data_IF_410193198114
#
_entry.id   IF_410193198114
#
_cell.length_a   1.000
_cell.length_b   1.000
_cell.length_c   1.000
_cell.angle_alpha   90.00
_cell.angle_beta   90.00
_cell.angle_gamma   90.00
#
_symmetry.space_group_name_H-M   'P 1'
#
loop_
_entity.id
_entity.type
_entity.pdbx_description
1 polymer ?
#
# COMPACT_ATOMS: atom_id res chain seq x y z
N UNK A 1 15.16 -20.02 9.57
CA UNK A 1 15.36 -18.25 8.94
C UNK A 1 15.62 -17.40 9.62
N UNK A 2 16.35 -16.49 9.63
CA UNK A 2 16.79 -15.39 10.67
C UNK A 2 15.68 -13.87 10.80
N UNK A 3 16.23 -13.36 12.00
CA UNK A 3 15.30 -12.12 11.25
C UNK A 3 15.37 -11.18 10.59
N UNK A 4 17.00 -11.19 10.08
CA UNK A 4 17.15 -10.75 8.54
C UNK A 4 16.87 -11.39 7.56
N UNK A 5 16.90 -12.71 7.12
CA UNK A 5 16.35 -13.57 6.28
C UNK A 5 14.56 -12.83 5.92
N UNK A 6 13.95 -12.74 7.22
CA UNK A 6 12.53 -12.48 7.43
C UNK A 6 12.75 -10.69 6.81
N UNK A 7 13.18 -10.14 7.98
CA UNK A 7 13.03 -8.44 7.14
C UNK A 7 13.51 -8.47 5.53
N UNK A 8 14.55 -8.83 5.19
CA UNK A 8 14.72 -8.77 3.83
C UNK A 8 13.44 -9.51 2.79
N UNK A 9 12.98 -10.62 3.44
CA UNK A 9 11.92 -11.08 2.86
C UNK A 9 10.27 -9.89 2.86
N UNK A 10 10.45 -9.46 3.77
CA UNK A 10 9.38 -8.50 4.20
C UNK A 10 9.32 -7.29 3.30
N UNK A 11 10.50 -7.18 2.98
CA UNK A 11 10.94 -5.55 2.13
C UNK A 11 10.77 -5.81 0.84
N UNK A 12 11.26 -7.17 0.39
CA UNK A 12 11.09 -7.76 -0.70
C UNK A 12 10.06 -7.76 -1.67
N UNK A 13 8.93 -8.25 -0.32
CA UNK A 13 7.06 -8.26 -1.35
C UNK A 13 6.55 -7.47 -0.23
N UNK A 14 7.10 -6.20 -0.70
CA UNK A 14 6.51 -4.49 0.52
C UNK A 14 5.67 -5.02 1.49
N UNK A 15 5.83 -5.61 2.69
CA UNK A 15 4.74 -5.76 3.74
C UNK A 15 5.31 -4.82 4.71
N UNK A 16 4.87 -3.32 4.47
CA UNK A 16 5.37 -2.29 5.32
C UNK A 16 5.40 -2.84 6.57
N UNK A 17 4.43 -2.86 7.44
CA UNK A 17 3.92 -3.18 8.62
C UNK A 17 4.84 -4.26 9.42
N UNK A 18 5.09 -5.32 8.49
CA UNK A 18 6.11 -6.37 8.86
C UNK A 18 7.70 -6.03 9.36
N UNK A 19 8.03 -4.95 7.96
CA UNK A 19 9.58 -4.52 8.67
C UNK A 19 9.62 -3.84 9.33
N UNK A 20 8.77 -2.54 9.23
CA UNK A 20 9.12 -1.62 9.97
C UNK A 20 8.82 -2.30 11.42
N UNK A 21 7.80 -3.32 11.72
CA UNK A 21 8.08 -4.15 13.20
C UNK A 21 9.41 -4.37 13.18
N UNK A 22 9.83 -4.94 12.34
CA UNK A 22 11.47 -5.78 12.86
C UNK A 22 12.26 -4.65 12.91
N UNK A 23 12.14 -3.26 12.38
CA UNK A 23 13.29 -2.43 13.00
C UNK A 23 12.70 -1.56 13.94
N UNK A 24 11.57 -1.48 14.16
CA UNK A 24 11.34 -1.06 15.57
C UNK A 24 12.11 -2.16 16.59
N UNK A 25 11.49 -3.33 16.65
CA UNK A 25 12.20 -3.96 18.08
C UNK A 25 13.82 -4.31 17.69
N UNK A 26 14.28 -4.61 16.36
CA UNK A 26 15.80 -4.33 16.57
C UNK A 26 16.03 -3.08 16.79
N UNK A 27 16.23 -1.89 16.10
CA UNK A 27 16.72 -0.55 16.55
C UNK A 27 16.19 -0.26 17.75
N UNK A 28 14.65 0.50 17.59
CA UNK A 28 14.49 1.07 18.88
C UNK A 28 14.24 0.35 20.29
N UNK A 29 13.80 -0.64 19.69
CA UNK A 29 13.18 -1.67 21.56
C UNK A 29 14.55 -2.02 21.87
N UNK A 30 15.78 -2.71 20.94
CA UNK A 30 16.69 -3.38 20.67
C UNK A 30 16.15 -4.86 21.45
N UNK A 31 14.86 -5.43 21.35
CA UNK A 31 14.59 -7.10 22.17
C UNK A 31 15.14 -7.96 21.10
N UNK A 32 15.42 -7.52 20.04
CA UNK A 32 16.25 -8.57 18.83
C UNK A 32 17.24 -7.75 18.19
N UNK A 33 17.65 -9.37 17.68
CA UNK A 33 18.71 -8.98 16.98
C UNK A 33 18.75 -9.48 15.61
N UNK A 34 18.78 -8.74 14.34
CA UNK A 34 18.95 -9.51 13.39
C UNK A 34 19.84 -11.30 12.82
N UNK A 35 20.61 -11.73 14.11
CA UNK A 35 20.83 -12.61 14.00
C UNK A 35 20.03 -13.65 14.76
N UNK A 36 19.20 -13.42 15.29
CA UNK A 36 18.36 -14.27 15.96
C UNK A 36 16.96 -15.19 15.02
N UNK A 37 16.95 -16.21 15.48
CA UNK A 37 15.50 -16.93 15.14
C UNK A 37 14.14 -16.28 14.80
N UNK A 38 13.86 -16.39 13.86
CA UNK A 38 12.41 -15.69 13.27
C UNK A 38 11.45 -15.96 14.29
N UNK A 39 11.29 -17.27 14.56
CA UNK A 39 10.44 -17.63 15.91
C UNK A 39 9.78 -16.63 16.80
N UNK A 40 10.64 -15.82 17.23
CA UNK A 40 10.90 -14.88 18.51
C UNK A 40 10.00 -13.22 17.74
N UNK A 41 10.02 -13.40 16.54
CA UNK A 41 9.17 -12.09 16.04
C UNK A 41 7.76 -12.85 15.79
N UNK A 42 7.44 -14.15 15.92
CA UNK A 42 5.88 -14.46 16.01
C UNK A 42 5.50 -14.15 17.63
N UNK A 43 6.35 -14.40 18.18
CA UNK A 43 5.61 -13.61 19.74
C UNK A 43 4.95 -12.67 20.01
N UNK A 44 5.56 -11.63 18.78
CA UNK A 44 4.96 -10.37 19.13
C UNK A 44 3.90 -9.58 17.88
N UNK A 45 3.63 -11.10 17.19
CA UNK A 45 1.94 -11.18 16.10
C UNK A 45 1.36 -11.70 16.29
N UNK A 46 1.36 -11.93 17.98
CA UNK A 46 0.35 -13.12 18.62
C UNK A 46 -0.79 -11.69 18.86
N UNK A 47 -2.26 -12.42 18.93
CA UNK A 47 -3.20 -11.83 18.38
C UNK A 47 -3.39 -10.74 19.91
N UNK A 48 -3.19 -10.82 20.95
CA UNK A 48 -3.08 -10.45 22.37
C UNK A 48 -2.49 -9.39 22.31
N UNK A 49 -1.24 -9.19 21.37
CA UNK A 49 -0.73 -7.89 21.39
C UNK A 49 -1.21 -7.05 19.88
N UNK A 50 -2.06 -7.93 19.09
CA UNK A 50 -2.00 -7.02 17.91
C UNK A 50 -2.43 -5.54 18.05
N UNK A 51 -3.73 -5.38 19.20
CA UNK A 51 -3.82 -4.00 19.40
C UNK A 51 -3.20 -2.83 19.93
N UNK A 52 -1.85 -3.36 20.67
CA UNK A 52 -0.93 -2.37 21.31
C UNK A 52 0.65 -2.16 20.15
N UNK A 53 0.37 -3.55 19.39
CA UNK A 53 1.69 -3.20 18.27
C UNK A 53 1.04 -2.54 17.23
N UNK A 54 0.12 -2.51 16.54
CA UNK A 54 -0.82 -1.48 16.04
C UNK A 54 -0.22 -0.30 16.44
N UNK A 55 -0.69 0.34 17.44
CA UNK A 55 -0.34 1.82 17.88
C UNK A 55 1.30 1.83 18.06
N UNK A 56 2.08 1.18 18.36
CA UNK A 56 3.60 1.44 18.26
C UNK A 56 4.05 1.06 17.44
N UNK A 57 3.83 0.70 16.21
CA UNK A 57 4.28 0.38 14.90
C UNK A 57 3.57 1.67 14.11
N UNK A 58 2.25 2.67 14.10
CA UNK A 58 1.92 3.47 13.68
C UNK A 58 2.62 5.13 14.35
N UNK A 59 3.22 5.10 15.45
CA UNK A 59 3.89 6.00 16.31
C UNK A 59 5.12 5.66 15.94
N UNK A 60 5.70 4.91 15.68
CA UNK A 60 7.14 4.82 14.96
C UNK A 60 7.54 5.32 13.21
N UNK A 61 6.00 4.92 13.03
CA UNK A 61 6.09 5.15 11.27
C UNK A 61 5.91 6.91 11.17
N UNK A 62 5.38 7.64 12.15
CA UNK A 62 4.95 8.73 12.08
C UNK A 62 6.34 9.53 12.86
N UNK A 63 7.15 8.97 13.37
CA UNK A 63 8.83 9.16 13.84
C UNK A 63 10.03 9.29 12.90
N UNK A 64 9.63 7.91 11.87
CA UNK A 64 10.66 7.73 11.34
C UNK A 64 9.85 8.57 9.43
N UNK A 65 9.04 9.11 9.40
CA UNK A 65 8.23 9.31 8.24
C UNK A 65 7.72 8.46 6.87
N UNK A 66 8.13 7.36 7.52
CA UNK A 66 7.90 6.14 6.95
C UNK A 66 6.54 5.98 6.38
N UNK A 67 6.05 6.55 5.29
CA UNK A 67 4.95 6.41 4.49
C UNK A 67 4.40 4.84 3.82
N UNK A 68 3.31 4.29 4.08
CA UNK A 68 2.62 3.53 3.00
C UNK A 68 3.08 3.61 1.55
N UNK A 69 3.42 2.48 0.56
CA UNK A 69 3.08 2.76 -0.57
C UNK A 69 2.05 3.18 -1.05
N UNK A 70 1.92 4.13 -2.12
CA UNK A 70 0.64 4.72 -2.22
C UNK A 70 0.03 3.46 -2.86
N UNK A 71 -0.83 3.49 -3.25
CA UNK A 71 -2.06 2.51 -3.92
C UNK A 71 -2.61 2.62 -4.35
N UNK A 72 -3.49 1.87 -5.47
CA UNK A 72 -4.13 2.28 -6.34
C UNK A 72 -5.89 1.39 -5.71
N UNK A 73 -6.49 2.88 -5.90
CA UNK A 73 -7.66 2.91 -5.30
C UNK A 73 -8.77 2.32 -6.53
N UNK A 74 -9.62 1.09 -6.89
CA UNK A 74 -10.81 1.15 -7.38
C UNK A 74 -11.92 1.91 -6.80
N UNK A 75 -12.58 2.97 -7.49
CA UNK A 75 -13.72 4.14 -6.98
C UNK A 75 -14.69 3.85 -8.02
N UNK A 76 -15.81 2.95 -6.86
CA UNK A 76 -17.45 3.63 -7.42
C UNK A 76 -17.75 5.05 -7.59
N UNK A 77 -18.38 5.59 -8.52
CA UNK A 77 -18.51 7.05 -9.04
C UNK A 77 -20.07 7.70 -9.10
N UNK A 78 -20.40 7.90 -9.06
CA UNK A 78 -21.89 8.69 -9.62
C UNK A 78 -22.00 8.94 -10.72
N UNK A 79 -20.65 8.89 -11.97
CA UNK A 79 -20.54 10.39 -12.84
C UNK A 79 -21.01 9.52 -14.07
N UNK A 80 -21.75 10.17 -15.23
CA UNK A 80 -22.19 9.98 -16.51
C UNK A 80 -21.03 8.99 -16.99
N UNK A 81 -19.79 9.93 -17.11
CA UNK A 81 -18.62 9.65 -18.03
C UNK A 81 -17.92 8.65 -17.53
N UNK A 82 -17.75 7.54 -16.37
CA UNK A 82 -17.37 6.55 -16.09
C UNK A 82 -17.97 6.18 -14.60
N UNK A 83 -18.57 4.80 -14.64
CA UNK A 83 -18.83 3.48 -13.54
C UNK A 83 -17.99 3.98 -12.59
N UNK A 84 -16.61 3.35 -12.43
CA UNK A 84 -15.66 3.40 -11.80
C UNK A 84 -14.37 3.80 -12.45
N UNK A 85 -13.72 4.41 -11.59
CA UNK A 85 -11.85 5.16 -11.70
C UNK A 85 -10.79 4.98 -10.67
N UNK A 86 -9.77 4.64 -11.61
CA UNK A 86 -8.95 4.37 -10.99
C UNK A 86 -8.04 5.12 -10.39
N UNK A 87 -7.37 5.69 -9.01
CA UNK A 87 -6.76 6.56 -8.31
C UNK A 87 -5.16 6.02 -7.56
N UNK A 88 -4.17 6.49 -8.02
CA UNK A 88 -3.39 6.11 -7.31
C UNK A 88 -3.24 7.51 -6.03
N UNK A 89 -3.52 7.00 -4.92
CA UNK A 89 -3.37 8.23 -3.46
C UNK A 89 -2.11 7.11 -2.47
N UNK A 90 -1.66 7.73 -1.62
CA UNK A 90 -0.72 7.23 -0.19
C UNK A 90 -2.62 6.77 0.72
N UNK A 91 -3.54 7.32 1.00
CA UNK A 91 -4.67 6.42 1.87
C UNK A 91 -5.72 6.81 0.91
N UNK A 92 -6.83 6.37 1.46
CA UNK A 92 -7.73 6.49 1.11
C UNK A 92 -8.94 7.96 1.45
N UNK A 93 -8.37 8.86 2.46
CA UNK A 93 -8.68 10.23 2.59
C UNK A 93 -8.02 10.84 1.52
N UNK A 94 -6.80 10.78 0.53
CA UNK A 94 -6.26 11.31 -0.34
C UNK A 94 -7.14 11.37 -1.58
N UNK A 95 -7.23 9.65 -1.78
CA UNK A 95 -7.90 9.36 -3.09
C UNK A 95 -9.51 10.10 -3.01
N UNK A 96 -10.20 9.99 -2.39
CA UNK A 96 -11.43 10.52 -2.05
C UNK A 96 -11.41 12.04 -2.08
N UNK A 97 -10.46 12.84 -1.64
CA UNK A 97 -10.27 14.08 -1.93
C UNK A 97 -10.07 14.33 -3.26
N UNK A 98 -9.30 13.56 -4.03
CA UNK A 98 -9.02 13.71 -4.68
C UNK A 98 -10.09 13.41 -5.80
N UNK A 99 -10.98 12.30 -5.86
CA UNK A 99 -12.15 12.33 -6.42
C UNK A 99 -12.97 13.39 -7.00
N UNK A 100 -13.01 14.06 -5.65
CA UNK A 100 -14.21 15.35 -5.36
C UNK A 100 -13.72 16.13 -6.18
N UNK A 101 -12.23 16.70 -6.26
CA UNK A 101 -11.38 18.07 -6.96
C UNK A 101 -11.93 17.49 -8.60
N UNK A 102 -11.81 16.41 -8.95
CA UNK A 102 -11.81 15.48 -10.56
C UNK A 102 -13.65 15.75 -10.97
N UNK A 103 -14.61 16.24 -9.65
CA UNK A 103 -15.85 16.49 -10.00
C UNK A 103 -16.27 15.12 -9.75
N UNK A 104 -15.46 13.74 -9.72
CA UNK A 104 -16.16 12.65 -8.87
C UNK A 104 -16.55 12.67 -8.03
N UNK A 105 -18.07 11.49 -7.66
CA UNK A 105 -19.08 11.64 -6.22
C UNK A 105 -18.48 9.81 -6.24
N UNK A 106 -17.72 9.80 -5.39
CA UNK A 106 -17.31 8.43 -4.56
C UNK A 106 -18.12 7.67 -4.09
N UNK A 107 -19.30 6.60 -4.47
CA UNK A 107 -19.92 5.69 -3.66
C UNK A 107 -19.31 4.60 -2.95
N UNK A 108 -18.32 3.87 -3.71
CA UNK A 108 -17.82 2.77 -2.88
C UNK A 108 -16.01 2.93 -3.18
N UNK A 109 -15.21 2.36 -2.40
CA UNK A 109 -13.66 2.28 -2.87
C UNK A 109 -13.38 1.07 -2.45
N UNK A 110 -12.48 0.23 -2.98
CA UNK A 110 -11.31 -0.93 -2.43
C UNK A 110 -9.97 -0.40 -3.03
N UNK A 111 -9.26 -1.12 -2.65
CA UNK A 111 -7.84 -1.27 -2.50
C UNK A 111 -7.97 -2.23 -3.67
N UNK A 112 -7.00 -2.20 -4.95
CA UNK A 112 -6.60 -3.08 -5.83
C UNK A 112 -5.56 -3.72 -6.01
N UNK A 113 -5.57 -5.30 -5.74
CA UNK A 113 -4.78 -5.89 -5.78
C UNK A 113 -3.44 -5.98 -7.41
N UNK A 114 -2.19 -5.47 -6.94
CA UNK A 114 -1.21 -4.86 -7.10
C UNK A 114 -0.99 -5.95 -8.42
N UNK A 115 -1.22 -7.48 -8.84
CA UNK A 115 -1.05 -8.26 -9.72
C UNK A 115 -2.60 -7.97 -10.98
N UNK A 116 -3.43 -7.56 -10.57
CA UNK A 116 -4.54 -7.13 -11.22
C UNK A 116 -4.32 -6.80 -12.75
N UNK A 117 -4.57 -7.33 -13.62
CA UNK A 117 -4.16 -6.57 -15.08
C UNK A 117 -5.97 -5.75 -15.38
N UNK A 118 -5.24 -4.44 -15.74
CA UNK A 118 -5.85 -3.47 -16.40
C UNK A 118 -5.68 -3.29 -17.50
N UNK A 119 -6.65 -3.16 -18.43
CA UNK A 119 -6.24 -2.83 -20.27
C UNK A 119 -6.52 -1.25 -20.47
N UNK A 120 -5.58 -0.87 -20.99
CA UNK A 120 -5.36 0.70 -21.57
C UNK A 120 -5.24 0.40 -23.09
N UNK A 121 -5.62 1.54 -23.73
CA UNK A 121 -5.48 1.55 -25.15
C UNK A 121 -4.81 2.46 -25.84
N UNK A 122 -3.32 1.99 -26.33
CA UNK A 122 -2.10 2.90 -27.21
C UNK A 122 -2.88 4.12 -28.33
N UNK A 123 -1.84 5.18 -28.37
CA UNK A 123 -2.37 5.64 -29.40
C UNK A 123 -2.99 5.44 -30.82
N UNK A 124 -2.63 4.05 -30.82
CA UNK A 124 -3.10 3.13 -32.19
C UNK A 124 -4.85 2.18 -32.29
N UNK A 125 -5.17 2.87 -30.73
CA UNK A 125 -6.00 2.00 -30.54
C UNK A 125 -5.76 0.49 -29.94
N UNK A 126 -4.99 -0.06 -29.99
CA UNK A 126 -4.70 -0.96 -29.73
C UNK A 126 -4.32 -1.08 -28.10
N UNK A 127 -5.23 -2.64 -27.70
CA UNK A 127 -5.25 -2.97 -26.30
C UNK A 127 -3.84 -3.17 -25.48
N UNK A 128 -3.35 -3.11 -24.74
CA UNK A 128 -2.01 -3.10 -23.65
C UNK A 128 -2.98 -3.47 -22.40
N UNK A 129 -2.66 -4.71 -21.92
CA UNK A 129 -2.45 -5.14 -20.36
C UNK A 129 -1.68 -4.78 -19.95
N UNK A 130 -1.45 -4.51 -18.68
CA UNK A 130 -0.22 -3.48 -17.61
C UNK A 130 -1.26 -4.06 -16.43
N UNK A 131 -0.63 -4.52 -15.51
CA UNK A 131 -0.90 -4.51 -13.90
C UNK A 131 -0.84 -3.38 -12.89
N UNK A 132 -1.57 -3.37 -12.26
CA UNK A 132 -2.09 -2.44 -11.40
C UNK A 132 -0.51 -1.92 -10.71
N UNK A 133 0.50 -2.91 -10.38
CA UNK A 133 1.74 -2.59 -9.65
C UNK A 133 2.74 -1.90 -11.25
N UNK A 134 2.42 -2.01 -12.40
CA UNK A 134 3.36 -1.59 -13.02
C UNK A 134 2.72 0.21 -13.50
N UNK A 135 1.65 0.60 -13.07
CA UNK A 135 0.57 1.93 -13.47
C UNK A 135 1.08 2.09 -11.95
N UNK A 136 0.98 2.00 -11.32
CA UNK A 136 1.54 2.55 -10.33
C UNK A 136 3.28 3.11 -10.31
N UNK A 137 3.96 1.76 -10.82
CA UNK A 137 5.03 2.41 -10.10
C UNK A 137 6.23 3.09 -11.85
N UNK A 138 5.07 3.46 -12.46
CA UNK A 138 5.17 4.76 -13.66
C UNK A 138 4.79 6.06 -13.31
N UNK A 139 3.54 6.16 -12.17
CA UNK A 139 3.01 7.16 -12.21
C UNK A 139 4.00 8.17 -11.50
N UNK A 140 4.24 9.72 -12.19
CA UNK A 140 5.06 11.03 -11.48
C UNK A 140 4.47 11.49 -10.49
N UNK A 141 3.44 11.78 -10.19
CA UNK A 141 2.71 12.49 -8.92
C UNK A 141 1.44 11.74 -8.73
N UNK A 142 1.23 11.69 -7.35
CA UNK A 142 0.52 11.20 -6.31
C UNK A 142 -0.17 12.16 -5.44
N UNK A 143 -1.50 12.51 -5.67
CA UNK A 143 -2.30 11.70 -6.33
C UNK A 143 -2.24 11.85 -7.84
N UNK A 144 -2.88 10.97 -8.51
CA UNK A 144 -3.03 10.94 -10.03
C UNK A 144 -4.40 9.95 -10.74
N UNK A 145 -5.17 10.11 -11.89
CA UNK A 145 -6.16 9.32 -11.92
C UNK A 145 -5.22 8.71 -13.22
N UNK A 146 -5.24 7.04 -12.85
CA UNK A 146 -5.04 6.17 -13.63
C UNK A 146 -5.71 5.22 -14.83
N UNK A 147 -6.73 5.82 -15.22
CA UNK A 147 -8.48 5.48 -15.65
C UNK A 147 -9.46 5.69 -15.43
N UNK A 148 -10.33 4.97 -15.98
CA UNK A 148 -11.61 4.54 -15.30
C UNK A 148 -12.48 3.96 -16.94
N UNK A 149 -13.77 3.58 -16.20
CA UNK A 149 -14.48 2.85 -17.60
C UNK A 149 -16.19 2.89 -16.78
#
# INVERSE_FOLDING_TARGET
>A
MTVKEYYEFAVRNDMTDLYVLIMFLVYEKKVLSFDDAKDKIMFYLQDKFKPRMNELITEYKNKLNINYKPCVFEVQVENKAYQTVYILAANEKQATSYCFSQMYKPIDMSICDPEQLMTKYNKKNEPINLTIKHLRDKATEIPSFLGGY
#
